data_IF_406248586926
#
_entry.id   IF_406248586926
#
_cell.length_a   1.000
_cell.length_b   1.000
_cell.length_c   1.000
_cell.angle_alpha   90.00
_cell.angle_beta   90.00
_cell.angle_gamma   90.00
#
_symmetry.space_group_name_H-M   'P 1'
#
loop_
_entity.id
_entity.type
_entity.pdbx_description
1 polymer ?
#
# COMPACT_ATOMS: atom_id res chain seq x y z
N UNK A 1 5.73 14.53 4.02
CA UNK A 1 5.71 12.84 3.32
C UNK A 1 6.90 12.69 4.01
N UNK A 2 6.36 11.11 4.56
CA UNK A 2 7.14 10.33 5.65
C UNK A 2 7.33 8.94 5.30
N UNK A 3 6.24 8.18 4.86
CA UNK A 3 6.15 6.76 4.40
C UNK A 3 7.07 6.27 3.34
N UNK A 4 7.44 6.76 2.39
CA UNK A 4 7.94 6.03 1.14
C UNK A 4 9.25 6.47 1.86
N UNK A 5 10.09 7.57 1.71
CA UNK A 5 11.03 7.75 2.27
C UNK A 5 11.21 6.87 3.54
N UNK A 6 10.40 7.14 4.38
CA UNK A 6 11.35 6.07 5.44
C UNK A 6 11.86 4.48 4.95
N UNK A 7 10.63 4.20 4.10
CA UNK A 7 10.77 2.33 3.50
C UNK A 7 12.15 2.39 2.53
N UNK A 8 12.12 3.66 1.99
CA UNK A 8 13.45 3.46 1.19
C UNK A 8 14.71 3.43 1.79
N UNK A 9 14.91 3.98 2.79
CA UNK A 9 15.83 4.32 3.65
C UNK A 9 16.24 3.69 4.92
N UNK A 10 15.17 2.50 5.16
CA UNK A 10 14.99 1.71 6.45
C UNK A 10 14.57 0.46 5.85
N UNK A 11 14.26 -0.17 5.24
CA UNK A 11 13.90 -1.21 4.46
C UNK A 11 14.21 -2.60 5.18
N UNK A 12 15.07 -2.79 5.69
CA UNK A 12 15.34 -4.00 6.45
C UNK A 12 15.29 -3.43 7.82
N UNK A 13 14.68 -2.62 7.86
CA UNK A 13 14.25 -2.31 9.78
C UNK A 13 12.49 -2.24 9.57
N UNK A 14 11.48 -2.47 8.62
CA UNK A 14 10.20 -2.76 8.40
C UNK A 14 9.96 -4.05 7.57
N UNK A 15 9.39 -4.43 9.13
CA UNK A 15 9.13 -5.98 8.45
C UNK A 15 7.83 -6.25 7.54
N UNK A 16 6.75 -5.16 7.72
CA UNK A 16 6.03 -4.92 6.58
C UNK A 16 4.76 -3.72 6.06
N UNK A 17 5.03 -3.31 4.90
CA UNK A 17 4.59 -1.85 4.48
C UNK A 17 2.81 -2.19 4.36
N UNK A 18 2.15 -1.30 4.92
CA UNK A 18 0.43 -0.70 4.79
C UNK A 18 0.18 0.12 3.86
N UNK A 19 0.16 0.83 2.76
CA UNK A 19 0.24 1.98 2.30
C UNK A 19 -1.38 1.55 2.00
N UNK A 20 -1.91 2.60 2.63
CA UNK A 20 -3.43 3.04 2.49
C UNK A 20 -3.74 4.21 1.09
N UNK A 21 -3.78 4.19 0.22
CA UNK A 21 -4.02 5.35 -0.85
C UNK A 21 -2.83 6.28 -1.08
N UNK A 22 -1.53 6.39 -1.01
CA UNK A 22 -0.27 7.11 -0.45
C UNK A 22 -0.54 8.32 -1.40
N UNK A 23 -0.21 9.38 -0.79
CA UNK A 23 0.27 10.21 -1.79
C UNK A 23 1.67 10.64 -2.12
N UNK A 24 1.89 10.81 -3.66
CA UNK A 24 3.09 11.19 -3.95
C UNK A 24 4.17 10.18 -4.25
N UNK A 25 3.62 9.20 -4.80
CA UNK A 25 3.78 7.55 -5.20
C UNK A 25 5.24 7.75 -6.28
N UNK A 26 4.88 8.87 -7.13
CA UNK A 26 5.34 9.51 -8.45
C UNK A 26 6.45 10.01 -8.00
N UNK A 27 7.21 9.88 -7.11
CA UNK A 27 8.59 10.70 -6.58
C UNK A 27 9.38 9.97 -7.15
N UNK A 28 9.16 8.43 -6.81
CA UNK A 28 10.38 7.08 -6.65
C UNK A 28 9.82 6.46 -8.15
N UNK A 29 11.28 6.16 -8.47
CA UNK A 29 11.08 5.66 -10.23
C UNK A 29 11.14 3.92 -9.73
N UNK A 30 10.37 3.61 -10.79
CA UNK A 30 10.45 2.05 -10.79
C UNK A 30 11.33 1.00 -10.28
N UNK A 31 12.48 1.17 -10.56
CA UNK A 31 14.14 0.83 -10.32
C UNK A 31 14.21 1.12 -8.39
N UNK A 32 13.70 2.00 -7.92
CA UNK A 32 13.81 2.37 -6.21
C UNK A 32 12.67 1.51 -5.77
N UNK A 33 11.94 1.22 -6.44
CA UNK A 33 10.28 0.24 -5.52
C UNK A 33 10.55 -1.05 -6.24
N UNK A 34 11.34 -1.36 -7.21
CA UNK A 34 11.85 -2.96 -7.17
C UNK A 34 12.74 -3.61 -5.92
N UNK A 35 13.69 -2.46 -5.96
CA UNK A 35 14.80 -2.95 -4.70
C UNK A 35 14.20 -3.30 -3.39
N UNK A 36 12.89 -2.88 -3.01
CA UNK A 36 12.86 -3.13 -1.73
C UNK A 36 12.06 -4.46 -1.63
N UNK A 37 12.99 -5.34 -0.94
CA UNK A 37 12.11 -6.90 -0.49
C UNK A 37 11.14 -6.85 0.37
N UNK A 38 11.16 -5.48 1.28
CA UNK A 38 10.22 -5.78 2.11
C UNK A 38 8.21 -5.89 1.96
N UNK A 39 7.54 -7.09 2.47
CA UNK A 39 6.41 -7.34 2.24
C UNK A 39 5.30 -6.21 2.24
N UNK A 40 4.35 -6.18 1.68
CA UNK A 40 3.47 -4.91 0.99
C UNK A 40 2.21 -5.31 0.82
N UNK A 41 1.50 -4.94 1.36
CA UNK A 41 -0.19 -4.70 1.56
C UNK A 41 -0.98 -3.63 1.01
N UNK A 42 -1.13 -3.40 -0.54
CA UNK A 42 -1.45 -2.09 -0.74
C UNK A 42 -3.06 -2.18 -1.03
N UNK A 43 -3.31 -1.08 -0.31
CA UNK A 43 -4.90 -0.78 0.24
C UNK A 43 -5.32 -0.02 -0.56
N UNK A 44 -6.83 0.33 -1.04
CA UNK A 44 -7.23 1.35 -1.87
C UNK A 44 -8.75 0.78 -1.59
N UNK A 45 -10.13 2.24 -1.83
CA UNK A 45 -10.98 2.09 -1.73
C UNK A 45 -11.13 2.05 -3.84
N UNK A 46 -12.12 1.39 -4.37
CA UNK A 46 -12.86 1.58 -5.61
C UNK A 46 -13.23 2.81 -6.56
N UNK A 47 -13.56 3.48 -5.18
CA UNK A 47 -14.25 4.65 -5.38
C UNK A 47 -13.28 5.88 -5.26
N UNK A 48 -11.99 5.62 -5.11
CA UNK A 48 -10.78 6.50 -4.80
C UNK A 48 -10.42 6.87 -6.35
N UNK A 49 -11.16 7.83 -7.27
CA UNK A 49 -10.72 7.67 -9.19
C UNK A 49 -9.37 8.81 -8.93
N UNK A 50 -9.28 9.40 -7.43
CA UNK A 50 -7.91 10.32 -7.71
C UNK A 50 -6.27 9.57 -7.05
N UNK A 51 -6.26 8.88 -5.85
CA UNK A 51 -5.60 8.37 -5.17
C UNK A 51 -5.17 6.90 -5.50
N UNK A 52 -6.41 6.48 -5.27
CA UNK A 52 -6.00 4.65 -5.61
C UNK A 52 -5.66 4.15 -7.01
N UNK A 53 -5.69 4.69 -7.87
CA UNK A 53 -5.45 3.98 -9.34
C UNK A 53 -3.74 4.53 -9.45
N UNK A 54 -3.60 5.89 -8.94
CA UNK A 54 -2.58 6.80 -9.09
C UNK A 54 -1.11 6.18 -8.36
N UNK A 55 -1.86 5.98 -6.98
CA UNK A 55 -0.43 4.79 -6.08
C UNK A 55 -0.45 3.81 -6.25
N UNK A 56 -1.61 2.94 -6.76
CA UNK A 56 -1.26 1.48 -7.46
C UNK A 56 -0.18 1.07 -8.35
N UNK A 57 -0.56 2.23 -8.91
CA UNK A 57 0.93 2.37 -10.90
C UNK A 57 2.50 2.17 -10.56
N UNK A 58 2.48 3.03 -8.86
CA UNK A 58 3.71 3.00 -9.01
C UNK A 58 4.03 1.97 -7.80
N UNK A 59 2.84 1.33 -6.55
CA UNK A 59 3.46 0.77 -5.80
C UNK A 59 3.38 -0.67 -6.34
N UNK A 60 2.67 -1.26 -7.20
CA UNK A 60 2.74 -2.13 -7.99
C UNK A 60 4.23 -2.82 -8.46
N UNK A 61 5.10 -1.93 -8.24
CA UNK A 61 6.72 -1.80 -8.72
C UNK A 61 7.44 -2.59 -7.50
N UNK A 62 6.83 -2.84 -6.56
CA UNK A 62 7.16 -3.31 -5.18
C UNK A 62 7.18 -4.96 -5.64
N UNK A 63 8.07 -5.67 -5.34
CA UNK A 63 8.23 -7.09 -5.86
C UNK A 63 7.45 -7.91 -4.86
N UNK A 64 7.29 -7.67 -4.01
CA UNK A 64 6.52 -8.58 -2.81
C UNK A 64 5.46 -7.91 -2.31
N UNK A 65 4.48 -7.83 -2.89
CA UNK A 65 2.94 -7.11 -2.76
C UNK A 65 2.06 -7.97 -2.94
N UNK A 66 1.07 -7.95 -1.74
CA UNK A 66 -0.44 -7.47 -2.01
C UNK A 66 -1.27 -6.50 -2.54
N UNK A 67 -2.19 -6.86 -2.73
CA UNK A 67 -3.74 -5.58 -3.32
C UNK A 67 -4.51 -6.07 -2.70
N UNK A 68 -5.22 -5.11 -2.47
CA UNK A 68 -7.01 -5.01 -1.52
C UNK A 68 -7.76 -4.44 -2.22
N UNK A 69 -8.53 -4.33 -2.91
CA UNK A 69 -9.47 -3.06 -3.45
C UNK A 69 -10.71 -3.39 -2.58
N UNK A 70 -11.14 -2.43 -1.81
CA UNK A 70 -12.13 -2.29 -1.16
C UNK A 70 -13.32 -1.71 -2.08
N UNK A 71 -14.44 -2.63 -2.44
CA UNK A 71 -15.48 -2.43 -3.04
C UNK A 71 -16.25 -1.46 -2.60
N UNK A 72 -16.72 -0.53 -3.17
CA UNK A 72 -17.75 0.64 -2.82
C UNK A 72 -17.19 1.67 -1.62
N UNK A 73 -16.00 1.38 -1.42
CA UNK A 73 -15.32 2.82 -0.45
C UNK A 73 -14.51 3.33 -1.52
N UNK A 74 -14.68 4.88 -0.80
CA UNK A 74 -13.59 5.99 -1.43
C UNK A 74 -11.84 5.70 -0.85
N UNK A 75 -11.83 7.41 -0.90
CA UNK A 75 -10.17 7.70 -0.10
C UNK A 75 -9.82 7.27 1.10
N UNK A 76 -10.67 7.55 2.25
CA UNK A 76 -10.61 6.13 3.81
C UNK A 76 -11.48 5.22 3.68
N UNK A 77 -10.68 4.39 2.54
CA UNK A 77 -11.59 3.09 2.61
C UNK A 77 -11.83 1.99 3.91
N UNK A 78 -10.80 2.36 5.03
CA UNK A 78 -10.87 1.51 6.09
C UNK A 78 -11.99 2.04 7.22
N UNK A 79 -12.28 3.72 6.64
CA UNK A 79 -13.77 3.94 7.57
C UNK A 79 -14.78 3.55 7.07
N UNK A 80 -15.04 3.44 5.25
CA UNK A 80 -16.43 2.96 4.92
C UNK A 80 -16.18 1.36 4.88
N UNK A 81 -16.30 0.58 5.21
CA UNK A 81 -15.63 -0.98 5.12
C UNK A 81 -15.15 -1.69 6.67
N UNK A 82 -14.70 -1.19 7.98
CA UNK A 82 -13.92 -1.57 8.58
C UNK A 82 -13.49 -2.80 8.95
N UNK A 83 -14.71 -3.82 8.83
CA UNK A 83 -14.34 -5.48 8.94
C UNK A 83 -13.63 -5.83 7.56
N UNK A 84 -13.79 -5.53 6.53
CA UNK A 84 -13.15 -6.31 5.02
C UNK A 84 -11.57 -5.74 5.60
N UNK A 85 -11.29 -4.36 6.15
CA UNK A 85 -10.04 -3.35 6.46
C UNK A 85 -9.55 -4.42 7.64
N UNK A 86 -10.05 -4.65 8.58
CA UNK A 86 -9.54 -5.35 9.72
C UNK A 86 -9.15 -6.67 9.21
N UNK A 87 -9.95 -7.35 8.55
CA UNK A 87 -9.78 -8.65 8.05
C UNK A 87 -8.48 -9.00 7.38
N UNK A 88 -8.20 -8.60 6.21
CA UNK A 88 -7.22 -8.37 5.13
C UNK A 88 -6.08 -7.94 5.72
N UNK A 89 -6.18 -6.97 6.76
CA UNK A 89 -4.86 -6.44 7.79
C UNK A 89 -4.23 -7.92 8.39
N UNK A 90 -5.27 -8.41 9.24
CA UNK A 90 -4.83 -9.18 10.01
C UNK A 90 -4.59 -10.72 9.08
N UNK A 91 -5.13 -11.21 8.21
CA UNK A 91 -4.99 -12.35 7.01
C UNK A 91 -3.16 -12.02 6.62
N UNK A 92 -3.03 -10.60 6.58
CA UNK A 92 -1.73 -10.29 5.94
C UNK A 92 -0.45 -10.41 7.11
N UNK A 93 -1.12 -9.94 8.24
CA UNK A 93 -0.24 -10.25 9.05
C UNK A 93 0.21 -11.67 9.93
N UNK A 94 -0.68 -12.83 9.57
CA UNK A 94 -0.47 -13.98 9.96
C UNK A 94 0.63 -14.55 9.01
N UNK A 95 0.74 -13.87 7.96
CA UNK A 95 1.25 -14.66 7.21
C UNK A 95 3.19 -14.08 6.56
N UNK A 96 3.22 -13.08 7.80
CA UNK A 96 4.65 -12.11 7.60
C UNK A 96 5.94 -13.12 8.36
#
# INVERSE_FOLDING_TARGET
MYSLPFLFQHSEQVKAYIPVAPICTEKFTAEQYSSIQTPALIVYGDQDTQLGEVSLSNLRHLPNHKVVVMKGAGHPCYLDDPETWHKAVLDFLQQL
#
